data_IF_025206097129
#
_entry.id   IF_025206097129
#
_cell.length_a   1.000
_cell.length_b   1.000
_cell.length_c   1.000
_cell.angle_alpha   90.00
_cell.angle_beta   90.00
_cell.angle_gamma   90.00
#
_symmetry.space_group_name_H-M   'P 1'
#
loop_
_entity.id
_entity.type
_entity.pdbx_description
1 polymer ?
#
# COMPACT_ATOMS: atom_id res chain seq x y z
N UNK A 1 -8.62 -10.34 -11.90
CA UNK A 1 -9.69 -9.72 -11.24
C UNK A 1 -10.92 -10.25 -11.65
N UNK A 2 -12.08 -10.36 -11.48
CA UNK A 2 -13.14 -11.00 -12.72
C UNK A 2 -14.07 -9.37 -12.22
N UNK A 3 -14.56 -8.87 -12.85
CA UNK A 3 -15.38 -8.08 -13.33
C UNK A 3 -16.40 -7.89 -14.34
N UNK A 4 -17.36 -7.89 -13.51
CA UNK A 4 -18.99 -8.16 -14.38
C UNK A 4 -18.80 -9.67 -15.16
N UNK A 5 -18.42 -10.36 -14.39
CA UNK A 5 -17.55 -11.64 -15.58
C UNK A 5 -16.74 -11.89 -16.26
N UNK A 6 -16.52 -10.94 -16.49
CA UNK A 6 -14.74 -11.27 -17.43
C UNK A 6 -13.78 -10.51 -16.02
N UNK A 7 -12.37 -12.02 -16.89
CA UNK A 7 -11.26 -11.64 -16.33
C UNK A 7 -10.20 -10.82 -16.91
N UNK A 8 -10.27 -9.62 -16.19
CA UNK A 8 -9.36 -8.30 -16.52
C UNK A 8 -8.02 -8.83 -15.84
N UNK A 9 -7.03 -9.23 -17.00
CA UNK A 9 -5.55 -9.34 -16.41
C UNK A 9 -5.00 -8.32 -15.18
N UNK A 10 -3.93 -8.52 -14.51
CA UNK A 10 -3.33 -7.89 -13.84
C UNK A 10 -2.65 -6.57 -14.49
N UNK A 11 -2.01 -5.36 -14.32
CA UNK A 11 -0.75 -4.35 -14.99
C UNK A 11 -1.31 -4.48 -16.48
N UNK A 12 -2.63 -5.26 -16.63
CA UNK A 12 -3.06 -4.30 -18.05
C UNK A 12 -3.75 -2.26 -17.92
N UNK A 13 -3.68 -2.38 -18.99
CA UNK A 13 -4.35 -0.67 -19.16
C UNK A 13 -5.99 -0.60 -18.47
N UNK A 14 -6.56 -1.64 -18.39
CA UNK A 14 -8.11 -1.98 -18.26
C UNK A 14 -7.86 -1.83 -16.52
N UNK A 15 -7.43 -2.74 -16.06
CA UNK A 15 -7.02 -3.07 -14.65
C UNK A 15 -6.47 -1.40 -13.85
N UNK A 16 -5.41 -1.20 -14.62
CA UNK A 16 -4.85 0.60 -13.91
C UNK A 16 -5.73 1.32 -14.12
N UNK A 17 -6.25 1.45 -15.03
CA UNK A 17 -7.59 2.55 -15.36
C UNK A 17 -8.87 2.56 -14.19
N UNK A 18 -9.03 0.97 -14.00
CA UNK A 18 -10.13 1.15 -12.69
C UNK A 18 -9.38 0.78 -11.44
N UNK A 19 -8.05 0.65 -11.15
CA UNK A 19 -7.64 1.33 -9.82
C UNK A 19 -7.38 2.62 -9.51
N UNK A 20 -6.70 3.61 -10.99
CA UNK A 20 -6.96 4.80 -10.85
C UNK A 20 -8.22 5.93 -10.13
N UNK A 21 -9.38 4.76 -11.40
CA UNK A 21 -10.66 5.14 -10.90
C UNK A 21 -10.89 5.13 -9.61
N UNK A 22 -11.40 4.39 -9.15
CA UNK A 22 -11.14 3.88 -7.84
C UNK A 22 -10.64 4.49 -6.51
N UNK A 23 -9.64 4.56 -6.41
CA UNK A 23 -8.43 5.15 -5.57
C UNK A 23 -9.16 6.78 -5.70
N UNK A 24 -9.48 7.50 -7.44
CA UNK A 24 -9.80 8.72 -7.35
C UNK A 24 -10.83 9.09 -6.66
N UNK A 25 -12.08 8.51 -6.41
CA UNK A 25 -13.24 8.22 -6.12
C UNK A 25 -13.10 8.18 -4.46
N UNK A 26 -11.98 7.98 -3.66
CA UNK A 26 -11.75 7.77 -2.35
C UNK A 26 -11.26 9.42 -2.14
N UNK A 27 -9.98 9.62 -2.94
CA UNK A 27 -9.45 10.80 -2.91
C UNK A 27 -10.43 12.10 -2.77
N UNK A 28 -11.33 12.11 -4.18
CA UNK A 28 -12.15 12.87 -3.86
C UNK A 28 -13.32 13.48 -3.21
N UNK A 29 -13.71 12.72 -2.42
CA UNK A 29 -14.78 12.52 -1.13
C UNK A 29 -13.54 12.52 0.29
N UNK A 30 -12.24 12.12 0.41
CA UNK A 30 -11.83 12.93 1.57
C UNK A 30 -11.50 14.37 1.99
N UNK A 31 -10.76 14.71 0.38
CA UNK A 31 -10.40 15.65 -0.13
C UNK A 31 -11.63 17.09 -0.33
N UNK A 32 -12.41 16.69 -0.23
CA UNK A 32 -14.22 17.35 -0.51
C UNK A 32 -14.40 17.89 0.78
N UNK A 33 -13.50 17.24 2.00
CA UNK A 33 -13.54 17.91 3.52
C UNK A 33 -12.43 18.63 3.88
N UNK A 34 -11.89 18.86 2.78
CA UNK A 34 -10.85 19.89 3.21
C UNK A 34 -9.56 19.32 3.70
N UNK A 35 -9.29 18.21 3.85
CA UNK A 35 -8.42 17.47 4.28
C UNK A 35 -7.26 17.13 3.25
N UNK A 36 -6.34 16.59 3.60
CA UNK A 36 -5.04 16.24 2.97
C UNK A 36 -4.92 14.72 3.06
N UNK A 37 -4.75 14.37 1.59
CA UNK A 37 -4.70 12.93 1.61
C UNK A 37 -3.43 12.65 1.41
N UNK A 38 -2.62 11.33 2.40
CA UNK A 38 -1.42 10.98 2.60
C UNK A 38 -2.06 9.13 1.83
N UNK A 39 -1.56 9.11 0.44
CA UNK A 39 -1.33 7.59 0.14
C UNK A 39 0.16 7.09 1.00
N UNK A 40 -0.30 5.85 1.52
CA UNK A 40 0.81 5.24 2.63
C UNK A 40 1.11 4.34 1.45
N UNK A 41 2.52 3.72 1.41
CA UNK A 41 2.98 3.07 0.16
C UNK A 41 2.66 1.51 1.00
N UNK A 42 2.12 0.53 -0.46
CA UNK A 42 1.44 -1.01 -0.04
C UNK A 42 3.55 -1.38 0.28
N UNK A 43 3.46 -2.45 0.91
CA UNK A 43 4.51 -2.89 1.70
C UNK A 43 4.56 -4.31 1.13
N UNK A 44 6.23 -4.67 0.43
CA UNK A 44 6.59 -5.61 0.20
C UNK A 44 5.97 -7.02 1.15
N UNK A 45 5.47 -8.04 1.05
CA UNK A 45 5.11 -8.91 2.26
C UNK A 45 5.36 -10.18 1.72
N UNK A 46 5.69 -11.28 2.76
CA UNK A 46 5.92 -12.85 2.39
C UNK A 46 4.79 -13.36 3.39
N UNK A 47 3.80 -13.44 2.66
CA UNK A 47 2.22 -14.38 3.16
C UNK A 47 3.06 -15.87 3.57
N UNK A 48 2.54 -16.51 4.50
CA UNK A 48 2.58 -17.66 5.13
C UNK A 48 1.52 -18.24 5.60
N UNK A 49 1.52 -19.56 5.42
CA UNK A 49 0.37 -20.38 5.72
C UNK A 49 0.54 -20.51 7.33
N UNK A 50 0.21 -20.08 8.33
CA UNK A 50 -0.11 -19.76 9.95
C UNK A 50 -1.33 -20.05 10.52
N UNK A 51 -0.90 -21.05 11.38
CA UNK A 51 -2.55 -21.55 12.46
C UNK A 51 -3.44 -20.13 13.05
N UNK A 52 -4.40 -20.09 12.65
CA UNK A 52 -5.63 -18.93 12.78
C UNK A 52 -5.70 -18.33 11.51
N UNK A 53 -4.99 -18.16 10.67
CA UNK A 53 -5.08 -17.55 9.23
C UNK A 53 -7.05 -17.69 8.76
N UNK A 54 -7.54 -16.68 8.27
CA UNK A 54 -8.66 -17.12 8.08
C UNK A 54 -8.56 -17.37 6.12
N UNK A 55 -7.68 -17.12 5.82
CA UNK A 55 -7.25 -17.40 4.28
C UNK A 55 -5.88 -17.88 4.07
N UNK A 56 -5.73 -18.94 3.16
CA UNK A 56 -4.46 -19.42 2.81
C UNK A 56 -3.74 -18.20 2.21
N UNK A 57 -1.90 -18.77 2.75
CA UNK A 57 -1.32 -17.66 1.40
C UNK A 57 -1.34 -17.42 0.50
N UNK A 58 -1.89 -15.92 0.18
CA UNK A 58 -1.82 -15.37 -1.35
C UNK A 58 -0.71 -15.00 -2.00
N UNK A 59 -0.07 -15.92 -3.29
CA UNK A 59 1.04 -15.70 -3.41
C UNK A 59 1.35 -14.12 -4.59
N UNK A 60 -0.25 -14.06 -4.84
CA UNK A 60 -0.09 -13.01 -5.35
C UNK A 60 0.24 -11.42 -4.66
N UNK A 61 -0.29 -11.95 -3.38
CA UNK A 61 0.15 -10.27 -1.65
C UNK A 61 1.77 -10.88 -2.25
N UNK A 62 3.01 -11.15 -2.11
CA UNK A 62 3.93 -12.15 -2.30
C UNK A 62 4.97 -11.21 -3.26
N UNK A 63 3.86 -10.95 -4.19
CA UNK A 63 4.61 -10.57 -5.41
C UNK A 63 5.36 -9.17 -5.62
N UNK A 64 6.46 -9.01 -5.51
CA UNK A 64 6.77 -7.68 -5.28
C UNK A 64 7.01 -7.06 -6.45
N UNK A 65 6.73 -7.34 -7.66
CA UNK A 65 6.46 -6.95 -8.84
C UNK A 65 5.28 -5.94 -8.89
N UNK A 66 3.97 -6.52 -8.80
CA UNK A 66 2.98 -6.37 -8.25
C UNK A 66 2.72 -5.37 -7.50
N UNK A 67 3.08 -5.84 -6.35
CA UNK A 67 3.48 -4.32 -5.13
C UNK A 67 4.05 -3.27 -5.98
N UNK A 68 4.97 -3.42 -6.26
CA UNK A 68 5.81 -1.77 -6.96
C UNK A 68 4.97 -1.81 -7.92
N UNK A 69 4.05 -2.00 -8.55
CA UNK A 69 3.18 -1.85 -9.99
C UNK A 69 1.87 -0.60 -9.43
N UNK A 70 1.01 -1.29 -8.51
CA UNK A 70 0.46 -0.83 -7.56
C UNK A 70 0.89 1.09 -6.93
N UNK A 71 2.26 1.14 -6.25
CA UNK A 71 2.71 1.67 -5.84
C UNK A 71 2.57 2.87 -6.77
N UNK A 72 3.44 2.46 -8.03
CA UNK A 72 3.85 3.51 -8.83
C UNK A 72 2.48 4.13 -8.88
N UNK A 73 1.09 3.49 -9.31
CA UNK A 73 0.01 4.05 -9.97
C UNK A 73 -0.06 4.88 -9.01
N UNK A 74 0.00 4.51 -7.52
CA UNK A 74 -0.67 5.88 -6.73
C UNK A 74 0.58 6.99 -6.76
N UNK A 75 2.15 6.65 -6.59
CA UNK A 75 2.80 8.00 -7.22
C UNK A 75 2.43 8.89 -8.00
N UNK A 76 2.20 7.96 -9.50
CA UNK A 76 1.35 8.68 -10.06
C UNK A 76 0.30 9.67 -9.98
N UNK A 77 -0.62 8.98 -9.17
CA UNK A 77 -1.98 9.88 -9.15
C UNK A 77 -1.67 10.89 -7.41
N UNK A 78 -0.90 10.80 -6.97
CA UNK A 78 0.00 11.71 -5.94
C UNK A 78 0.14 12.98 -6.50
N UNK A 79 1.03 12.95 -7.76
CA UNK A 79 2.24 13.72 -8.48
C UNK A 79 1.01 14.39 -9.36
N UNK A 80 -0.15 14.00 -9.63
CA UNK A 80 -0.97 14.57 -11.16
C UNK A 80 -2.04 15.75 -9.58
N UNK A 81 -2.02 15.35 -8.62
CA UNK A 81 -2.54 16.76 -7.76
C UNK A 81 -1.84 16.50 -6.36
N UNK A 82 -0.33 17.10 -6.31
CA UNK A 82 0.04 17.47 -5.12
C UNK A 82 -0.16 18.17 -3.65
N UNK A 83 -1.29 19.04 -4.66
CA UNK A 83 -1.75 20.16 -3.56
C UNK A 83 -2.80 19.35 -2.41
N UNK A 84 -3.52 18.42 -3.36
CA UNK A 84 -4.45 17.54 -1.96
C UNK A 84 -4.48 16.35 -1.72
N UNK A 85 -2.96 15.98 -2.51
CA UNK A 85 -2.48 14.37 -2.32
C UNK A 85 -1.05 14.24 -2.04
N UNK A 86 -0.64 13.35 -1.22
CA UNK A 86 0.98 12.72 -1.29
C UNK A 86 1.09 11.55 -0.95
N UNK A 87 1.89 10.98 -1.52
CA UNK A 87 2.74 9.40 -1.54
C UNK A 87 3.74 9.84 -0.40
N UNK A 88 3.25 8.67 0.14
CA UNK A 88 4.65 8.76 1.69
C UNK A 88 4.48 7.38 1.66
N UNK A 89 6.43 7.02 1.27
CA UNK A 89 7.06 6.01 0.99
C UNK A 89 7.14 5.03 2.49
N UNK A 90 7.19 3.93 2.19
CA UNK A 90 6.99 2.64 3.61
C UNK A 90 8.55 2.50 4.08
N UNK A 91 8.67 1.44 4.66
CA UNK A 91 10.02 1.09 5.26
C UNK A 91 10.40 0.34 4.30
N UNK A 92 12.04 0.37 3.76
CA UNK A 92 12.35 0.07 2.54
C UNK A 92 13.11 -1.52 2.82
N UNK A 93 12.88 -1.59 4.33
CA UNK A 93 13.10 -3.09 4.35
C UNK A 93 12.21 -4.12 4.99
N UNK A 94 10.81 -3.73 4.37
CA UNK A 94 9.67 -5.09 4.03
C UNK A 94 10.46 -5.44 2.20
N UNK A 95 11.63 -4.53 1.51
CA UNK A 95 11.74 -5.28 -0.07
C UNK A 95 12.95 -5.90 0.97
N UNK A 96 13.68 -5.05 1.02
CA UNK A 96 15.42 -5.22 0.61
C UNK A 96 16.20 -6.27 2.11
N UNK A 97 15.55 -6.04 3.15
CA UNK A 97 16.01 -7.09 4.19
C UNK A 97 15.36 -8.14 4.65
N UNK A 98 16.25 -9.15 3.94
CA UNK A 98 14.91 -10.48 4.34
C UNK A 98 15.34 -11.03 6.01
N UNK A 99 16.00 -10.23 6.88
CA UNK A 99 15.47 -10.91 8.14
C UNK A 99 14.68 -9.89 8.56
N UNK A 100 14.14 -8.69 8.15
CA UNK A 100 12.79 -8.38 8.34
C UNK A 100 12.05 -8.77 8.45
N UNK A 101 11.74 -9.05 6.27
CA UNK A 101 10.87 -8.95 6.08
C UNK A 101 10.28 -10.55 6.13
N UNK A 102 11.22 -11.92 6.31
CA UNK A 102 10.85 -12.62 6.99
C UNK A 102 10.25 -13.03 8.31
N UNK A 103 10.48 -12.36 9.24
CA UNK A 103 10.22 -12.46 10.55
C UNK A 103 8.93 -12.40 10.89
N UNK A 104 8.33 -13.37 11.57
CA UNK A 104 7.02 -14.06 11.80
C UNK A 104 7.36 -13.01 13.48
N UNK A 105 7.96 -12.20 13.92
CA UNK A 105 7.56 -11.49 15.34
C UNK A 105 7.85 -10.06 14.76
N UNK A 106 7.82 -9.65 13.41
CA UNK A 106 7.54 -8.07 13.02
C UNK A 106 6.16 -8.50 12.05
N UNK A 107 5.74 -9.39 11.37
CA UNK A 107 4.30 -10.09 11.27
C UNK A 107 3.81 -11.03 11.03
N UNK A 108 2.72 -11.54 11.99
CA UNK A 108 2.42 -13.18 12.23
C UNK A 108 2.30 -13.59 11.49
N UNK A 109 1.80 -13.56 10.01
CA UNK A 109 1.31 -14.36 9.05
C UNK A 109 2.29 -13.72 7.63
N UNK A 110 3.07 -13.38 7.98
CA UNK A 110 3.88 -12.34 7.00
C UNK A 110 3.68 -11.18 6.37
N UNK A 111 1.97 -10.81 6.84
CA UNK A 111 1.08 -9.70 6.11
C UNK A 111 1.18 -8.59 7.17
N UNK A 112 0.30 -9.23 8.22
CA UNK A 112 0.03 -8.37 9.43
C UNK A 112 0.92 -8.12 10.20
N UNK A 113 1.59 -6.76 10.68
CA UNK A 113 1.80 -6.30 11.80
C UNK A 113 2.02 -6.97 13.18
N UNK A 114 3.17 -7.01 14.17
CA UNK A 114 2.83 -6.80 15.84
C UNK A 114 3.81 -5.41 16.07
N UNK A 115 3.77 -5.45 17.01
CA UNK A 115 4.40 -4.29 17.96
C UNK A 115 5.44 -3.99 17.22
N UNK A 116 6.65 -4.48 16.52
CA UNK A 116 7.66 -4.34 16.08
C UNK A 116 7.90 -4.10 14.75
N UNK A 117 7.04 -4.57 14.08
CA UNK A 117 6.30 -4.47 12.57
C UNK A 117 5.41 -2.75 12.65
N UNK A 118 4.75 -2.54 13.92
CA UNK A 118 3.81 -0.90 13.55
C UNK A 118 4.99 -0.21 14.30
N UNK A 119 6.01 -0.43 15.06
CA UNK A 119 6.94 0.52 15.43
C UNK A 119 7.94 0.80 14.23
N UNK A 120 8.33 -0.05 13.50
CA UNK A 120 8.89 0.23 11.83
C UNK A 120 8.38 1.22 11.04
N UNK A 121 7.06 0.69 11.06
CA UNK A 121 5.73 2.08 10.25
C UNK A 121 5.74 2.83 10.51
N UNK A 122 5.95 3.58 12.28
CA UNK A 122 5.64 4.52 12.87
C UNK A 122 6.58 5.27 12.34
N UNK A 123 8.04 4.82 12.84
CA UNK A 123 9.13 5.40 12.39
C UNK A 123 9.54 6.21 11.46
N UNK A 124 9.25 5.02 9.90
CA UNK A 124 8.97 5.53 9.40
C UNK A 124 8.43 6.29 8.46
N UNK A 125 7.47 6.56 8.80
CA UNK A 125 6.18 7.35 8.30
C UNK A 125 5.66 8.44 9.20
N UNK A 126 6.07 8.38 9.95
CA UNK A 126 6.05 9.86 11.06
C UNK A 126 6.09 11.17 10.41
N UNK A 127 8.08 11.36 10.28
CA UNK A 127 8.38 12.82 9.85
C UNK A 127 7.80 13.18 8.81
N UNK A 128 7.49 11.79 7.64
CA UNK A 128 6.95 12.32 6.25
C UNK A 128 5.76 12.96 6.58
N UNK A 129 4.74 12.30 7.40
CA UNK A 129 3.32 12.86 7.52
C UNK A 129 3.32 14.28 8.60
N UNK A 130 4.35 14.31 9.37
CA UNK A 130 3.96 15.54 10.17
C UNK A 130 5.08 17.02 8.65
N UNK A 131 5.37 16.18 7.77
CA UNK A 131 5.49 17.32 7.11
C UNK A 131 4.39 17.51 5.55
N UNK A 132 3.21 17.12 5.68
CA UNK A 132 2.13 17.35 4.81
C UNK A 132 1.94 18.45 5.47
N UNK A 133 2.06 19.85 4.71
CA UNK A 133 1.29 20.92 4.62
C UNK A 133 -0.45 20.81 5.24
N UNK A 134 -0.67 21.19 6.57
CA UNK A 134 -2.00 21.42 6.48
C UNK A 134 -2.44 22.44 6.36
N UNK A 135 -3.91 22.52 5.51
CA UNK A 135 -4.36 24.34 5.46
C UNK A 135 -4.73 24.82 6.59
N UNK A 136 -4.74 25.87 6.49
CA UNK A 136 -5.60 26.55 7.68
C UNK A 136 -6.91 26.46 8.57
#
# INVERSE_FOLDING_TARGET
MEVAGLLVPFGSAEADARFRAQLGLGIEAVAATGAHVALLEAACMRPQDVKGAGVPALPERGDDGRVAHLNELMREIAAADPARVTFVDGPTQWCADPAIAQDLGYRWDGVHVYKPGAKLIYETIAAPLLAIPVTP
#
